data_IF_487281327069
#
_entry.id   IF_487281327069
#
_cell.length_a   1.000
_cell.length_b   1.000
_cell.length_c   1.000
_cell.angle_alpha   90.00
_cell.angle_beta   90.00
_cell.angle_gamma   90.00
#
_symmetry.space_group_name_H-M   'P 1'
#
loop_
_entity.id
_entity.type
_entity.pdbx_description
1 polymer ?
#
# COMPACT_ATOMS: atom_id res chain seq x y z
N UNK A 1 -19.78 -7.69 -5.96
CA UNK A 1 -19.88 -9.45 -5.05
C UNK A 1 -19.76 -9.21 -4.17
N UNK A 2 -20.45 -10.51 -3.40
CA UNK A 2 -20.56 -10.91 -2.19
C UNK A 2 -19.99 -11.89 -2.11
N UNK A 3 -19.00 -11.87 -1.07
CA UNK A 3 -17.79 -12.89 -0.74
C UNK A 3 -19.11 -14.14 0.24
N UNK A 4 -18.61 -15.27 0.40
CA UNK A 4 -19.30 -16.62 0.56
C UNK A 4 -18.99 -16.41 2.50
N UNK A 5 -20.02 -17.06 2.94
CA UNK A 5 -19.44 -17.15 4.13
C UNK A 5 -18.41 -17.66 5.07
N UNK A 6 -17.63 -16.67 5.94
CA UNK A 6 -16.31 -16.97 6.15
C UNK A 6 -16.33 -16.81 7.60
N UNK A 7 -15.55 -17.59 8.32
CA UNK A 7 -15.75 -18.47 9.44
C UNK A 7 -14.44 -18.13 10.15
N UNK A 8 -14.45 -17.38 11.12
CA UNK A 8 -13.47 -16.80 11.62
C UNK A 8 -13.00 -17.67 13.01
N UNK A 9 -11.79 -18.51 13.61
CA UNK A 9 -11.57 -18.54 14.89
C UNK A 9 -11.68 -16.95 15.80
N UNK A 10 -11.51 -17.38 17.56
CA UNK A 10 -10.87 -15.83 17.92
C UNK A 10 -9.58 -15.64 17.72
N UNK A 11 -8.60 -16.51 17.23
CA UNK A 11 -7.44 -16.29 17.09
C UNK A 11 -7.07 -15.47 15.98
N UNK A 12 -7.94 -15.85 14.83
CA UNK A 12 -7.71 -14.82 13.59
C UNK A 12 -8.58 -14.09 13.73
N UNK A 13 -9.26 -13.76 14.08
CA UNK A 13 -9.93 -12.28 14.65
C UNK A 13 -9.69 -11.34 15.35
N UNK A 14 -8.77 -11.35 16.55
CA UNK A 14 -7.79 -10.94 17.30
C UNK A 14 -6.31 -10.69 16.13
N UNK A 15 -5.94 -11.75 15.53
CA UNK A 15 -4.69 -11.10 14.94
C UNK A 15 -4.74 -10.17 13.32
N UNK A 16 -6.69 -10.29 12.64
CA UNK A 16 -6.97 -9.30 11.65
C UNK A 16 -7.02 -7.85 12.69
N UNK A 17 -7.83 -7.90 14.23
CA UNK A 17 -7.61 -6.11 14.66
C UNK A 17 -6.42 -5.98 14.76
N UNK A 18 -5.32 -6.62 15.30
CA UNK A 18 -4.10 -6.05 15.75
C UNK A 18 -3.30 -6.14 14.26
N UNK A 19 -3.17 -6.89 13.06
CA UNK A 19 -2.56 -6.06 11.58
C UNK A 19 -3.05 -4.69 11.66
N UNK A 20 -4.63 -4.16 11.55
CA UNK A 20 -5.36 -3.50 10.92
C UNK A 20 -4.70 -1.97 11.61
N UNK A 21 -4.35 -2.41 12.87
CA UNK A 21 -4.43 -0.99 14.29
C UNK A 21 -2.63 -0.52 13.74
N UNK A 22 -1.94 -1.26 12.75
CA UNK A 22 -0.24 -0.86 12.66
C UNK A 22 -0.36 -0.75 11.42
N UNK A 23 -1.27 -0.85 10.22
CA UNK A 23 -1.31 -1.03 9.13
C UNK A 23 -1.24 0.53 8.28
N UNK A 24 0.20 1.05 8.57
CA UNK A 24 0.52 2.40 7.92
C UNK A 24 0.70 1.88 6.61
N UNK A 25 0.22 1.70 5.29
CA UNK A 25 -0.29 1.23 4.20
C UNK A 25 -0.89 1.85 2.99
N UNK A 26 -0.43 2.14 1.55
CA UNK A 26 -1.00 1.94 0.31
C UNK A 26 -2.76 1.16 0.86
N UNK A 27 -3.94 1.96 0.68
CA UNK A 27 -5.20 1.49 0.24
C UNK A 27 -5.61 1.56 2.14
N UNK A 28 -5.12 2.09 2.80
CA UNK A 28 -5.40 2.04 4.50
C UNK A 28 -6.90 2.41 4.57
N UNK A 29 -7.52 3.14 4.12
CA UNK A 29 -8.97 3.16 4.03
C UNK A 29 -10.03 2.37 3.14
N UNK A 30 -9.75 2.18 2.33
CA UNK A 30 -10.23 0.58 1.84
C UNK A 30 -10.27 -0.80 2.73
N UNK A 31 -8.86 -0.63 3.40
CA UNK A 31 -8.60 -1.78 4.27
C UNK A 31 -9.40 -1.91 5.57
N UNK A 32 -9.46 -0.59 6.30
CA UNK A 32 -10.54 -0.44 6.83
C UNK A 32 -11.97 -0.35 6.73
N UNK A 33 -12.50 0.19 5.48
CA UNK A 33 -13.69 -0.43 5.30
C UNK A 33 -14.23 -1.81 4.92
N UNK A 34 -12.77 -2.20 4.12
CA UNK A 34 -13.40 -4.29 4.15
C UNK A 34 -13.32 -4.95 5.58
N UNK A 35 -12.61 -4.07 6.38
CA UNK A 35 -12.29 -4.98 7.52
C UNK A 35 -13.78 -4.81 8.62
N UNK A 36 -14.84 -3.71 8.65
CA UNK A 36 -16.20 -3.03 9.26
C UNK A 36 -16.66 -4.13 8.65
N UNK A 37 -16.40 -4.33 7.31
CA UNK A 37 -17.78 -5.65 6.75
C UNK A 37 -17.42 -6.72 7.09
N UNK A 38 -15.74 -6.92 7.12
CA UNK A 38 -15.42 -8.34 7.54
C UNK A 38 -16.42 -8.94 9.08
N UNK A 39 -15.75 -7.52 10.35
CA UNK A 39 -16.40 -7.45 11.59
C UNK A 39 -17.75 -7.96 11.43
N UNK A 40 -18.62 -7.15 10.63
CA UNK A 40 -19.55 -6.95 10.85
C UNK A 40 -20.83 -8.55 10.34
N UNK A 41 -19.70 -8.96 9.95
CA UNK A 41 -19.61 -10.58 9.47
C UNK A 41 -19.78 -11.90 10.39
N UNK A 42 -19.18 -11.13 11.61
CA UNK A 42 -18.23 -11.68 12.95
C UNK A 42 -19.81 -11.80 13.53
N UNK A 43 -19.36 -13.35 14.45
CA UNK A 43 -20.70 -13.46 15.22
C UNK A 43 -19.96 -14.76 16.42
N UNK A 44 -20.61 -14.28 17.42
CA UNK A 44 -19.89 -14.97 18.87
C UNK A 44 -18.57 -14.53 19.41
N UNK A 45 -17.80 -16.02 20.04
CA UNK A 45 -16.40 -15.58 20.44
C UNK A 45 -15.19 -15.23 19.63
N UNK A 46 -15.44 -15.06 18.24
CA UNK A 46 -14.57 -14.53 17.32
C UNK A 46 -14.55 -12.91 17.35
N UNK A 47 -16.02 -12.36 17.64
CA UNK A 47 -16.39 -11.07 17.50
C UNK A 47 -15.88 -10.47 19.18
N UNK A 48 -16.11 -11.22 20.18
CA UNK A 48 -15.86 -11.06 21.60
C UNK A 48 -14.04 -10.25 21.24
N UNK A 49 -13.58 -11.34 21.20
CA UNK A 49 -12.25 -11.75 20.79
C UNK A 49 -12.16 -10.30 19.77
N UNK A 50 -12.11 -9.90 19.17
CA UNK A 50 -11.54 -9.18 18.05
C UNK A 50 -12.51 -7.23 18.97
N UNK A 51 -13.21 -7.29 19.41
CA UNK A 51 -13.80 -6.15 19.88
C UNK A 51 -13.10 -5.84 21.16
N UNK A 52 -12.61 -6.86 22.18
CA UNK A 52 -12.28 -6.37 23.77
C UNK A 52 -10.70 -6.56 23.11
N UNK A 53 -9.89 -7.01 22.26
CA UNK A 53 -8.68 -6.42 21.48
C UNK A 53 -8.66 -5.04 20.83
N UNK A 54 -9.33 -4.32 20.18
CA UNK A 54 -9.54 -3.19 19.44
C UNK A 54 -9.76 -2.00 20.68
N UNK A 55 -10.76 -2.59 21.73
CA UNK A 55 -11.04 -1.49 22.86
C UNK A 55 -9.36 -1.15 23.71
N UNK A 56 -8.52 -1.75 23.46
CA UNK A 56 -7.28 -2.12 24.08
C UNK A 56 -6.70 -0.91 23.11
N UNK A 57 -6.17 -0.80 22.07
CA UNK A 57 -5.68 -0.76 21.07
C UNK A 57 -5.70 1.52 21.12
N UNK A 58 -4.96 1.99 20.55
CA UNK A 58 -4.84 3.58 20.66
C UNK A 58 -3.84 3.71 19.47
N UNK A 59 -4.13 4.50 18.47
CA UNK A 59 -3.47 5.60 17.46
C UNK A 59 -3.34 6.43 17.56
N UNK A 60 -2.25 7.44 17.72
CA UNK A 60 -2.32 8.97 17.04
C UNK A 60 -2.22 9.12 15.25
N UNK A 61 -2.86 9.41 14.81
CA UNK A 61 -3.32 9.87 13.68
C UNK A 61 -2.23 10.68 13.21
N UNK A 62 -1.49 10.68 11.81
CA UNK A 62 -0.91 11.38 11.30
C UNK A 62 -1.53 11.91 9.62
N UNK A 63 -2.01 13.51 9.90
CA UNK A 63 -2.82 13.40 8.69
C UNK A 63 -1.69 13.72 7.43
N UNK A 64 -0.93 13.95 7.42
CA UNK A 64 0.28 14.71 6.11
C UNK A 64 0.42 13.13 4.75
N UNK A 65 0.00 11.81 5.60
CA UNK A 65 0.69 11.05 4.81
C UNK A 65 -0.22 10.59 3.66
N UNK A 66 -1.75 10.80 4.01
CA UNK A 66 -3.10 10.94 3.57
C UNK A 66 -3.36 10.86 2.11
N UNK A 67 -2.59 12.39 1.56
CA UNK A 67 -2.88 13.08 0.24
C UNK A 67 -2.10 12.16 -0.62
N UNK A 68 -0.77 12.04 -0.11
CA UNK A 68 0.30 11.40 -0.85
C UNK A 68 -0.19 10.09 -1.56
N UNK A 69 -0.60 9.27 -0.59
CA UNK A 69 -1.45 8.03 -0.62
C UNK A 69 -2.08 7.93 -1.66
N UNK A 70 -3.23 8.20 -1.25
CA UNK A 70 -4.67 8.76 -2.50
C UNK A 70 -3.93 8.97 -3.55
N UNK A 71 -3.26 10.07 -3.72
CA UNK A 71 -2.80 10.22 -5.26
C UNK A 71 -1.78 9.30 -5.90
N UNK A 72 -1.38 8.12 -4.90
CA UNK A 72 -0.40 6.93 -5.69
C UNK A 72 -1.56 6.30 -5.92
N UNK A 73 -2.04 5.79 -5.05
CA UNK A 73 -3.17 4.39 -5.37
C UNK A 73 -4.14 4.92 -6.62
N UNK A 74 -4.39 6.42 -6.55
CA UNK A 74 -5.58 6.81 -7.59
C UNK A 74 -4.88 6.50 -9.32
N UNK A 75 -2.95 7.24 -9.45
CA UNK A 75 -2.58 7.21 -10.42
C UNK A 75 -2.00 5.42 -10.71
N UNK A 76 -1.57 4.84 -9.98
CA UNK A 76 -2.01 2.99 -9.87
C UNK A 76 -2.95 2.43 -10.54
N UNK A 77 -3.94 2.94 -10.26
CA UNK A 77 -5.59 2.45 -10.30
C UNK A 77 -5.75 2.61 -12.29
N UNK A 78 -5.43 3.94 -12.11
CA UNK A 78 -6.14 4.75 -13.72
C UNK A 78 -5.18 4.58 -14.51
N UNK A 79 -3.77 4.35 -14.52
CA UNK A 79 -2.81 4.41 -15.14
C UNK A 79 -2.17 5.57 -15.76
N UNK A 80 -2.10 6.46 -14.96
CA UNK A 80 -1.99 7.78 -15.14
C UNK A 80 -0.64 8.41 -14.68
N UNK A 81 0.64 9.00 -15.37
CA UNK A 81 1.52 9.75 -15.02
C UNK A 81 1.24 10.64 -13.46
N UNK A 82 2.07 10.27 -12.82
CA UNK A 82 1.91 10.76 -11.20
C UNK A 82 2.99 12.12 -11.23
N UNK A 83 3.14 13.43 -10.93
CA UNK A 83 4.02 14.42 -10.58
C UNK A 83 4.15 14.14 -9.43
N UNK A 84 5.46 14.22 -8.26
CA UNK A 84 6.01 13.87 -7.25
C UNK A 84 6.94 15.28 -7.08
N UNK A 85 6.50 15.70 -6.12
CA UNK A 85 7.61 16.37 -5.32
C UNK A 85 8.61 15.72 -4.31
N UNK A 86 9.96 15.61 -4.42
CA UNK A 86 10.15 14.38 -3.59
C UNK A 86 11.93 14.63 -2.93
N UNK A 87 11.92 14.78 -1.94
CA UNK A 87 13.06 14.59 -1.14
C UNK A 87 14.05 13.67 -1.40
N UNK A 88 15.25 13.99 -1.17
CA UNK A 88 16.25 12.85 -1.48
C UNK A 88 16.79 12.54 0.08
N UNK A 89 17.72 11.89 -0.07
CA UNK A 89 18.74 11.57 1.15
C UNK A 89 19.20 12.61 2.04
N UNK A 90 19.65 13.45 1.26
CA UNK A 90 20.55 14.48 1.55
C UNK A 90 19.70 15.45 1.54
N UNK A 91 18.26 15.57 1.84
CA UNK A 91 17.21 16.53 1.84
C UNK A 91 17.47 17.51 0.65
N UNK A 92 17.52 17.32 -0.17
CA UNK A 92 17.63 17.87 -1.67
C UNK A 92 15.95 17.70 -2.01
N UNK A 93 15.70 18.75 -2.90
CA UNK A 93 14.19 18.71 -3.14
C UNK A 93 14.06 18.60 -4.51
N UNK A 94 13.52 17.58 -5.19
CA UNK A 94 13.41 18.18 -6.88
C UNK A 94 11.89 17.14 -7.43
N UNK A 95 11.90 17.81 -8.68
CA UNK A 95 10.03 17.39 -9.49
C UNK A 95 10.11 16.56 -10.42
N UNK A 96 9.29 15.70 -10.30
CA UNK A 96 9.55 14.38 -11.37
C UNK A 96 8.66 13.63 -11.97
N UNK A 97 8.37 13.23 -12.65
CA UNK A 97 7.29 12.85 -13.92
C UNK A 97 7.30 11.25 -13.58
N UNK A 98 6.93 10.60 -13.19
CA UNK A 98 7.35 9.11 -12.75
C UNK A 98 5.51 8.50 -13.38
N UNK A 99 6.37 7.05 -14.04
CA UNK A 99 5.08 6.55 -14.52
C UNK A 99 5.03 5.18 -13.92
N UNK A 100 3.83 4.68 -12.76
CA UNK A 100 3.75 4.48 -11.44
C UNK A 100 3.59 2.66 -12.09
N UNK A 101 4.48 1.80 -11.80
CA UNK A 101 4.56 0.33 -11.67
C UNK A 101 4.16 -0.35 -11.01
N UNK A 102 4.11 -0.05 -9.41
CA UNK A 102 3.42 -0.93 -8.19
C UNK A 102 4.11 -0.09 -6.93
N UNK A 103 4.12 -0.86 -5.74
CA UNK A 103 4.17 -1.15 -4.51
C UNK A 103 5.10 -1.78 -4.10
N UNK A 104 6.53 -1.45 -3.68
CA UNK A 104 7.25 -2.49 -2.64
C UNK A 104 6.98 -1.63 -1.02
N UNK A 105 7.47 -2.82 -0.61
CA UNK A 105 7.38 -2.84 0.99
C UNK A 105 9.15 -3.30 1.52
N UNK A 106 9.80 -2.35 1.98
CA UNK A 106 10.99 -2.58 2.86
C UNK A 106 11.51 -2.00 3.83
N UNK A 107 12.38 -2.83 4.51
CA UNK A 107 12.03 -2.21 5.96
C UNK A 107 11.50 -0.98 6.91
N UNK A 108 10.28 -1.79 6.70
CA UNK A 108 9.09 -1.03 7.41
C UNK A 108 8.57 0.40 6.63
N UNK A 109 9.13 0.28 5.34
CA UNK A 109 8.46 1.94 4.27
C UNK A 109 8.38 1.26 3.12
N UNK A 110 7.29 2.19 2.61
CA UNK A 110 6.66 1.87 1.22
C UNK A 110 7.55 2.79 0.08
N UNK A 111 7.47 2.08 -1.13
CA UNK A 111 7.98 2.42 -2.00
C UNK A 111 7.42 2.39 -3.19
N UNK A 112 6.94 3.42 -3.83
CA UNK A 112 6.69 3.72 -5.09
C UNK A 112 7.60 3.02 -6.30
N UNK A 113 7.67 2.50 -6.55
CA UNK A 113 8.31 1.57 -8.00
C UNK A 113 7.48 2.38 -9.08
N UNK A 114 8.50 3.37 -9.98
CA UNK A 114 7.99 3.67 -10.90
C UNK A 114 9.10 4.51 -11.98
N UNK A 115 9.05 4.03 -13.15
CA UNK A 115 9.78 4.57 -14.51
C UNK A 115 10.11 6.35 -14.33
N UNK A 116 11.14 6.74 -14.35
CA UNK A 116 11.15 8.12 -14.04
C UNK A 116 12.08 8.80 -15.42
N UNK A 117 10.95 9.93 -15.84
CA UNK A 117 11.21 10.32 -17.28
C UNK A 117 12.22 11.01 -17.03
N UNK A 118 12.56 11.90 -16.42
CA UNK A 118 13.79 12.50 -16.28
C UNK A 118 15.23 11.77 -16.21
N UNK A 119 15.18 10.92 -15.36
CA UNK A 119 16.48 10.00 -15.11
C UNK A 119 16.24 8.68 -16.50
N UNK A 120 15.10 8.14 -17.37
CA UNK A 120 15.25 7.35 -18.26
C UNK A 120 15.04 6.10 -17.60
N UNK A 121 15.25 5.93 -16.26
CA UNK A 121 15.17 4.58 -15.68
C UNK A 121 14.00 3.99 -14.61
N UNK A 122 14.14 2.68 -14.07
CA UNK A 122 13.39 2.54 -12.94
C UNK A 122 13.74 3.16 -11.35
N UNK A 123 13.34 3.19 -11.01
CA UNK A 123 13.15 4.01 -9.46
C UNK A 123 12.14 3.58 -8.54
N UNK A 124 12.69 3.51 -6.96
CA UNK A 124 11.98 3.38 -5.81
C UNK A 124 11.97 5.01 -4.99
N UNK A 125 10.46 5.55 -5.19
CA UNK A 125 10.30 6.39 -4.60
C UNK A 125 9.72 6.23 -2.81
N UNK A 126 10.39 6.11 -1.70
CA UNK A 126 9.97 6.10 -0.29
C UNK A 126 7.89 7.31 -0.39
N UNK A 127 7.95 6.77 0.49
CA UNK A 127 6.15 7.57 0.10
C UNK A 127 6.21 8.83 0.99
N UNK A 128 7.17 8.34 2.15
CA UNK A 128 7.24 9.39 3.49
C UNK A 128 8.36 10.49 3.18
N UNK A 129 8.89 10.28 1.93
CA UNK A 129 9.84 11.16 1.34
C UNK A 129 9.08 12.12 0.33
N UNK A 130 7.95 12.13 0.23
CA UNK A 130 7.37 12.15 -1.15
C UNK A 130 6.48 13.92 -0.79
N UNK A 131 6.66 14.72 -0.89
CA UNK A 131 6.50 16.16 -0.01
C UNK A 131 4.86 16.50 -0.81
N UNK A 132 4.66 16.14 -1.98
CA UNK A 132 3.25 16.58 -2.59
C UNK A 132 3.03 15.13 -4.20
N UNK A 133 2.28 14.77 -4.14
CA UNK A 133 1.48 13.68 -5.08
C UNK A 133 0.65 14.47 -6.10
N UNK A 134 0.49 14.11 -7.33
CA UNK A 134 -0.02 14.93 -8.07
C UNK A 134 -0.76 14.24 -9.38
N UNK A 135 -1.93 13.31 -9.86
CA UNK A 135 -2.08 12.47 -10.51
C UNK A 135 -2.25 13.08 -11.92
N UNK A 136 -2.01 13.19 -12.75
CA UNK A 136 -2.08 13.99 -14.40
C UNK A 136 -3.20 12.64 -14.80
N UNK A 137 -3.90 13.74 -16.26
CA UNK A 137 -4.72 13.26 -17.48
C UNK A 137 -3.76 12.76 -18.25
N UNK A 138 -2.89 12.33 -18.44
CA UNK A 138 -1.42 11.86 -19.23
C UNK A 138 -1.57 10.02 -18.87
N UNK A 139 -1.73 9.46 -19.77
CA UNK A 139 -1.46 7.65 -19.64
C UNK A 139 -0.28 7.32 -19.07
N UNK A 140 0.01 6.26 -18.50
CA UNK A 140 1.50 5.90 -17.87
C UNK A 140 1.33 4.66 -18.90
N UNK A 141 2.45 4.57 -19.86
CA UNK A 141 3.06 3.11 -20.40
C UNK A 141 3.02 2.12 -19.37
N UNK A 142 2.40 0.50 -19.53
CA UNK A 142 2.47 -0.05 -18.17
C UNK A 142 4.09 -0.87 -18.38
N UNK A 143 4.62 -0.79 -17.46
CA UNK A 143 5.76 -0.95 -16.94
C UNK A 143 5.74 -2.31 -15.98
N UNK A 144 6.41 -3.10 -16.66
CA UNK A 144 7.05 -4.80 -15.52
C UNK A 144 7.41 -4.00 -14.21
N UNK A 145 6.74 -4.52 -13.53
CA UNK A 145 7.88 -4.02 -11.50
C UNK A 145 8.83 -5.01 -12.18
N UNK A 146 8.97 -6.29 -12.19
CA UNK A 146 10.36 -6.89 -11.79
C UNK A 146 11.54 -6.22 -13.16
N UNK A 147 11.25 -5.83 -14.02
CA UNK A 147 12.08 -5.07 -14.79
C UNK A 147 12.79 -3.72 -14.45
N UNK A 148 11.61 -3.15 -13.84
CA UNK A 148 12.13 -1.39 -13.35
C UNK A 148 12.70 -1.98 -11.89
N UNK A 149 12.85 -3.24 -11.43
CA UNK A 149 13.68 -3.53 -9.92
C UNK A 149 15.11 -4.10 -10.65
N UNK A 150 15.06 -4.62 -12.02
CA UNK A 150 16.62 -4.85 -11.79
C UNK A 150 17.82 -4.07 -12.04
N UNK A 151 18.90 -4.89 -11.48
CA UNK A 151 19.78 -3.87 -10.87
C UNK A 151 20.10 -3.06 -9.67
N UNK A 152 18.92 -3.14 -9.27
CA UNK A 152 18.59 -2.12 -8.03
C UNK A 152 18.90 -3.31 -6.69
N UNK A 153 18.89 -2.76 -5.32
CA UNK A 153 19.43 -3.70 -4.24
C UNK A 153 17.79 -4.09 -4.15
N UNK A 154 16.39 -4.24 -4.63
CA UNK A 154 15.45 -4.68 -4.66
C UNK A 154 14.78 -5.51 -6.01
N UNK A 155 16.27 -6.03 -6.47
CA UNK A 155 16.09 -6.95 -7.53
C UNK A 155 15.86 -8.45 -7.17
N UNK A 156 16.18 -8.82 -5.93
CA UNK A 156 15.37 -10.39 -5.15
C UNK A 156 14.47 -10.21 -4.52
N UNK A 157 13.52 -9.01 -4.58
CA UNK A 157 12.13 -8.81 -3.84
C UNK A 157 10.91 -9.84 -4.30
N UNK A 158 10.29 -10.03 -3.30
CA UNK A 158 9.46 -11.27 -3.57
C UNK A 158 8.57 -11.43 -2.74
N UNK A 159 7.04 -11.72 -3.28
CA UNK A 159 5.60 -11.51 -2.97
C UNK A 159 5.76 -11.76 -1.45
N UNK A 160 5.16 -10.56 -0.63
CA UNK A 160 4.51 -11.18 0.94
C UNK A 160 3.76 -12.67 1.12
N UNK A 161 4.53 -13.27 1.58
CA UNK A 161 3.98 -14.71 1.90
C UNK A 161 2.87 -15.08 2.42
N UNK A 162 2.41 -13.91 3.13
CA UNK A 162 1.19 -13.63 3.32
C UNK A 162 -0.31 -13.34 2.11
N UNK A 163 0.69 -12.86 1.02
CA UNK A 163 -0.61 -12.67 -0.05
C UNK A 163 -0.12 -13.80 -1.23
N UNK A 164 0.54 -14.77 -1.02
CA UNK A 164 0.89 -15.98 -1.89
C UNK A 164 -0.37 -16.83 -2.24
N UNK A 165 -1.67 -17.26 -1.49
CA UNK A 165 -2.73 -17.71 -1.33
C UNK A 165 -3.68 -16.97 -2.99
N UNK A 166 -3.50 -15.43 -3.17
CA UNK A 166 -4.10 -14.88 -4.13
C UNK A 166 -3.42 -15.00 -5.47
N UNK A 167 -3.01 -15.60 -5.77
CA UNK A 167 -2.98 -16.42 -7.29
C UNK A 167 -3.64 -17.32 -7.52
N UNK A 168 -4.36 -17.29 -8.37
CA UNK A 168 -5.46 -18.00 -8.90
C UNK A 168 -5.22 -19.31 -9.19
N UNK A 169 -5.71 -20.61 -8.60
CA UNK A 169 -5.73 -21.70 -9.60
C UNK A 169 -5.43 -21.79 -11.12
N UNK A 170 -4.55 -22.26 -11.29
CA UNK A 170 -4.28 -22.82 -13.02
C UNK A 170 -5.08 -23.18 -13.54
#
# INVERSE_FOLDING_TARGET
MTLPSIRFTADEASALVAALAVADAPYADAARTAAQKIAASMTGPAADAAQGLAARIVALPDRTAGSVRSAVEHALTTGTVLLLSYVDESGRRSDRAVEPAGLLTAGGSWYLIAWCRERRAGRGFRLDRIATATPTDEKSPPHDLADLLLGSAAAGAVRPTALAPLTPPR
#
